data_IF_521287223000
#
_entry.id   IF_521287223000
#
_cell.length_a   1.000
_cell.length_b   1.000
_cell.length_c   1.000
_cell.angle_alpha   90.00
_cell.angle_beta   90.00
_cell.angle_gamma   90.00
#
_symmetry.space_group_name_H-M   'P 1'
#
loop_
_entity.id
_entity.type
_entity.pdbx_description
1 polymer ?
#
# COMPACT_ATOMS: atom_id res chain seq x y z
N UNK A 1 1.43 -1.72 -25.85
CA UNK A 1 1.36 -0.78 -24.94
C UNK A 1 1.80 -2.09 -23.71
N UNK A 2 2.51 -1.83 -22.70
CA UNK A 2 3.43 -2.50 -21.73
C UNK A 2 2.22 -2.99 -20.62
N UNK A 3 1.97 -4.00 -20.47
CA UNK A 3 0.88 -4.47 -19.39
C UNK A 3 1.55 -3.98 -18.32
N UNK A 4 0.75 -3.19 -17.65
CA UNK A 4 0.71 -2.59 -16.09
C UNK A 4 0.48 -3.97 -15.25
N UNK A 5 1.82 -4.41 -14.37
CA UNK A 5 1.13 -5.43 -13.40
C UNK A 5 0.57 -4.37 -11.63
N UNK A 6 -0.68 -4.68 -11.10
CA UNK A 6 -0.68 -4.22 -9.85
C UNK A 6 -0.15 -5.06 -9.13
N UNK A 7 1.10 -4.40 -7.82
CA UNK A 7 1.30 -4.70 -7.09
C UNK A 7 0.00 -4.45 -5.95
N UNK A 8 -0.83 -5.46 -5.12
CA UNK A 8 -1.43 -5.00 -4.16
C UNK A 8 -0.96 -5.05 -3.02
N UNK A 9 -1.15 -4.83 -1.89
CA UNK A 9 -0.75 -4.57 -0.62
C UNK A 9 -1.65 -5.05 0.48
N UNK A 10 -1.98 -5.69 1.23
CA UNK A 10 -2.60 -5.86 2.80
C UNK A 10 -1.98 -4.85 3.86
N UNK A 11 -2.98 -4.06 4.36
CA UNK A 11 -2.51 -3.25 5.54
C UNK A 11 -3.03 -3.35 6.94
N UNK A 12 -2.22 -4.09 8.08
CA UNK A 12 -3.28 -3.78 9.27
C UNK A 12 -2.52 -2.59 10.13
N UNK A 13 -3.46 -1.74 10.44
CA UNK A 13 -2.41 -0.95 11.17
C UNK A 13 -3.77 -0.76 12.86
N UNK A 14 -2.68 -0.37 13.72
CA UNK A 14 -3.61 -0.36 15.23
C UNK A 14 -3.12 1.18 15.63
N UNK A 15 -4.02 1.61 16.51
CA UNK A 15 -3.96 3.05 16.59
C UNK A 15 -3.32 3.10 18.30
N UNK A 16 -2.17 3.05 18.60
CA UNK A 16 -1.36 2.97 20.23
C UNK A 16 -1.39 4.12 21.22
N UNK A 17 -1.99 5.02 20.11
CA UNK A 17 -1.92 6.88 20.59
C UNK A 17 -3.49 7.02 21.59
N UNK A 18 -3.43 8.44 21.69
CA UNK A 18 -4.55 8.99 22.55
C UNK A 18 -5.18 9.73 21.18
N UNK A 19 -5.12 9.80 20.57
CA UNK A 19 -6.04 11.33 19.27
C UNK A 19 -6.37 9.99 18.26
N UNK A 20 -7.57 10.79 17.18
CA UNK A 20 -7.61 10.30 16.12
C UNK A 20 -6.52 10.50 15.36
N UNK A 21 -5.88 9.11 14.45
CA UNK A 21 -5.10 9.70 13.22
C UNK A 21 -5.46 9.75 11.85
N UNK A 22 -5.19 10.29 10.97
CA UNK A 22 -5.74 10.02 9.57
C UNK A 22 -5.08 9.05 9.11
N UNK A 23 -5.92 7.90 8.89
CA UNK A 23 -4.76 6.72 8.21
C UNK A 23 -4.94 6.69 5.96
N UNK A 24 -4.09 6.89 5.52
CA UNK A 24 -4.59 6.40 3.63
C UNK A 24 -3.33 6.35 3.25
N UNK A 25 -4.14 6.26 1.71
CA UNK A 25 -3.10 5.22 0.53
C UNK A 25 -1.45 6.03 0.08
N UNK A 26 -1.91 7.18 1.01
CA UNK A 26 -0.95 8.41 0.57
C UNK A 26 0.32 8.20 1.31
N UNK A 27 0.20 7.42 2.56
CA UNK A 27 1.37 7.08 3.79
C UNK A 27 2.13 5.97 3.49
N UNK A 28 1.59 5.12 2.01
CA UNK A 28 2.26 4.03 1.64
C UNK A 28 3.20 4.51 0.34
N UNK A 29 4.08 3.86 -0.07
CA UNK A 29 5.26 4.17 -1.32
C UNK A 29 5.82 2.96 -1.64
N UNK A 30 5.93 2.81 -2.57
CA UNK A 30 6.55 1.28 -3.39
C UNK A 30 7.62 2.15 -4.20
N UNK A 31 9.08 0.99 -4.21
CA UNK A 31 10.51 1.86 -4.50
C UNK A 31 10.51 0.16 -5.11
N UNK A 32 11.17 0.32 -6.24
CA UNK A 32 12.09 -0.85 -7.31
C UNK A 32 13.35 -1.01 -6.83
N UNK A 33 14.10 -2.67 -7.58
CA UNK A 33 15.09 -2.52 -7.44
C UNK A 33 16.31 -1.14 -7.89
N UNK A 34 15.77 -0.07 -8.61
CA UNK A 34 15.92 1.16 -9.17
C UNK A 34 16.19 2.14 -8.12
N UNK A 35 15.51 1.83 -7.45
CA UNK A 35 14.64 3.44 -6.40
C UNK A 35 13.97 4.07 -6.98
N UNK A 36 12.89 3.56 -8.04
CA UNK A 36 11.80 4.23 -8.45
C UNK A 36 10.51 4.21 -7.89
N UNK A 37 10.48 5.46 -7.47
CA UNK A 37 9.39 5.62 -6.27
C UNK A 37 7.92 5.60 -7.03
N UNK A 38 6.92 4.75 -6.92
CA UNK A 38 5.85 4.47 -6.78
C UNK A 38 4.48 5.06 -5.85
N UNK A 39 3.77 5.82 -5.92
CA UNK A 39 2.84 6.19 -5.38
C UNK A 39 1.56 5.01 -5.59
N UNK A 40 0.69 5.01 -4.71
CA UNK A 40 -0.33 4.63 -4.42
C UNK A 40 -1.44 4.98 -5.32
N UNK A 41 -2.16 4.00 -6.09
CA UNK A 41 -2.91 4.32 -7.00
C UNK A 41 -4.42 4.12 -6.70
N UNK A 42 -5.39 4.66 -6.37
CA UNK A 42 -6.97 4.17 -6.51
C UNK A 42 -7.99 3.70 -7.44
N UNK A 43 -7.70 2.57 -7.85
CA UNK A 43 -8.51 2.29 -9.14
C UNK A 43 -10.22 1.91 -8.78
N UNK A 44 -10.44 2.09 -7.75
CA UNK A 44 -12.19 1.68 -7.38
C UNK A 44 -12.84 0.33 -7.58
N UNK A 45 -11.87 -0.47 -7.40
CA UNK A 45 -12.69 -1.62 -7.69
C UNK A 45 -12.64 -2.50 -6.44
N UNK A 46 -13.78 -1.51 -5.40
CA UNK A 46 -14.49 -2.35 -3.80
C UNK A 46 -15.16 -3.21 -4.27
N UNK A 47 -15.27 -4.18 -4.83
CA UNK A 47 -16.66 -5.38 -5.18
C UNK A 47 -16.70 -5.79 -3.93
N UNK A 48 -17.69 -6.58 -3.74
CA UNK A 48 -18.75 -6.92 -2.60
C UNK A 48 -17.63 -8.38 -1.77
N UNK A 49 -16.37 -8.77 -2.28
CA UNK A 49 -15.16 -9.82 -1.76
C UNK A 49 -13.91 -9.17 -1.62
N UNK A 50 -13.88 -7.25 -1.67
CA UNK A 50 -12.92 -7.04 -1.60
C UNK A 50 -12.48 -6.39 -0.32
N UNK A 51 -11.51 -6.23 0.17
CA UNK A 51 -11.70 -5.36 1.44
C UNK A 51 -11.24 -4.35 1.18
N UNK A 52 -11.68 -3.26 1.96
CA UNK A 52 -11.56 -1.84 1.43
C UNK A 52 -10.62 -1.11 1.08
N UNK A 53 -11.29 -0.76 -0.14
CA UNK A 53 -9.46 -0.31 -0.92
C UNK A 53 -9.14 1.55 0.06
N UNK A 54 -8.27 1.89 0.36
CA UNK A 54 -7.36 2.51 1.35
C UNK A 54 -7.63 3.92 0.56
N UNK A 55 -8.41 5.05 0.56
CA UNK A 55 -8.98 5.93 0.28
C UNK A 55 -8.57 7.06 1.26
N UNK A 56 -9.08 7.71 2.41
CA UNK A 56 -8.83 7.72 3.48
C UNK A 56 -9.81 7.77 5.07
N UNK A 57 -9.51 6.98 5.96
CA UNK A 57 -9.96 6.64 7.20
C UNK A 57 -9.78 7.52 8.40
N UNK A 58 -10.27 7.89 9.07
CA UNK A 58 -10.15 8.48 10.52
C UNK A 58 -10.23 6.91 11.59
N UNK A 59 -8.67 6.58 11.88
CA UNK A 59 -8.31 5.79 12.86
C UNK A 59 -8.48 6.12 14.46
N UNK A 60 -9.54 5.56 15.42
CA UNK A 60 -9.79 6.09 16.70
C UNK A 60 -8.65 5.38 17.27
N UNK A 61 -8.39 6.16 19.07
CA UNK A 61 -7.53 5.88 19.41
C UNK A 61 -7.98 4.26 19.74
N UNK A 62 -7.22 3.27 20.32
CA UNK A 62 -7.16 1.81 20.39
C UNK A 62 -7.71 1.00 19.85
N UNK A 63 -8.24 1.40 18.16
CA UNK A 63 -8.62 0.61 17.14
C UNK A 63 -7.71 0.55 16.18
N UNK A 64 -7.93 -1.06 15.35
CA UNK A 64 -7.76 -1.40 14.33
C UNK A 64 -8.41 -1.19 12.81
N UNK A 65 -7.70 -1.43 11.82
CA UNK A 65 -8.58 -1.35 10.56
C UNK A 65 -7.46 -2.46 9.78
N UNK A 66 -8.06 -3.13 8.45
CA UNK A 66 -7.42 -3.78 7.79
C UNK A 66 -7.97 -3.22 6.57
N UNK A 67 -6.81 -2.99 5.78
CA UNK A 67 -7.60 -2.39 4.10
C UNK A 67 -6.50 -2.77 3.12
N UNK A 68 -6.70 -2.53 2.23
CA UNK A 68 -5.99 -2.75 1.15
C UNK A 68 -5.49 -1.33 0.11
N UNK A 69 -3.91 -1.42 -0.31
CA UNK A 69 -3.39 -0.62 -1.36
C UNK A 69 -2.80 -1.11 -2.40
N UNK A 70 -2.72 -0.24 -3.53
CA UNK A 70 -2.08 -0.51 -4.54
C UNK A 70 -0.94 0.39 -5.34
N UNK A 71 -0.61 -0.77 -6.16
CA UNK A 71 0.53 0.52 -7.03
C UNK A 71 0.79 0.07 -8.43
N UNK A 72 0.16 0.81 -9.65
CA UNK A 72 0.34 0.45 -11.20
C UNK A 72 1.78 0.47 -11.50
N UNK A 73 2.70 -0.72 -11.33
CA UNK A 73 4.23 -0.94 -11.57
C UNK A 73 3.92 -1.54 -12.98
N UNK A 74 5.17 -1.30 -13.86
CA UNK A 74 5.91 -2.12 -14.92
C UNK A 74 6.11 -3.39 -14.68
N UNK A 75 6.37 -4.37 -14.77
CA UNK A 75 6.57 -5.69 -14.29
C UNK A 75 8.25 -5.98 -14.16
N UNK A 76 8.14 -6.56 -13.44
CA UNK A 76 9.67 -7.22 -13.33
C UNK A 76 10.39 -8.51 -12.68
N UNK A 77 10.85 -8.76 -13.60
CA UNK A 77 11.15 -10.26 -13.42
C UNK A 77 11.91 -10.62 -12.21
N UNK A 78 11.87 -10.24 -11.43
CA UNK A 78 13.22 -9.91 -9.87
C UNK A 78 12.00 -9.78 -9.00
N UNK A 79 11.28 -9.19 -9.22
CA UNK A 79 10.10 -8.95 -8.11
C UNK A 79 10.82 -9.04 -6.46
N UNK A 80 11.41 -7.72 -7.04
CA UNK A 80 11.99 -7.22 -5.16
C UNK A 80 11.34 -5.83 -5.19
N UNK A 81 10.69 -5.54 -3.84
CA UNK A 81 10.34 -4.20 -4.02
C UNK A 81 10.19 -3.69 -2.58
N UNK A 82 10.39 -2.43 -2.28
CA UNK A 82 10.61 -1.61 -0.91
C UNK A 82 9.13 -1.12 -0.72
N UNK A 83 7.96 -1.13 0.35
CA UNK A 83 7.01 -0.49 0.79
C UNK A 83 7.81 0.29 2.04
N UNK A 84 8.04 1.76 1.24
CA UNK A 84 8.19 3.03 2.13
C UNK A 84 6.84 3.61 2.77
N UNK A 85 6.59 3.83 4.46
CA UNK A 85 5.87 4.01 5.00
C UNK A 85 6.05 5.07 5.20
N UNK A 86 5.56 6.69 5.73
CA UNK A 86 5.16 7.48 6.26
C UNK A 86 3.96 7.64 6.94
N UNK A 87 4.36 7.37 8.28
CA UNK A 87 3.14 7.41 9.12
C UNK A 87 2.56 8.64 9.28
N UNK A 88 3.12 9.80 9.50
CA UNK A 88 2.83 11.19 9.41
C UNK A 88 2.60 12.15 8.57
N UNK A 89 2.17 11.61 6.99
CA UNK A 89 1.71 12.56 6.13
C UNK A 89 0.58 13.74 6.31
N UNK A 90 0.47 14.07 7.64
CA UNK A 90 -1.33 15.13 7.94
C UNK A 90 -0.82 15.49 8.86
N UNK A 91 0.28 15.52 10.03
CA UNK A 91 0.30 16.49 10.95
C UNK A 91 0.93 16.41 12.16
N UNK A 92 1.88 15.55 12.27
CA UNK A 92 2.52 15.62 13.42
C UNK A 92 4.02 16.14 12.96
N UNK A 93 4.01 17.18 12.14
CA UNK A 93 5.17 17.56 11.33
C UNK A 93 6.94 17.82 11.68
N UNK A 94 6.98 17.22 12.95
CA UNK A 94 8.19 17.19 13.47
C UNK A 94 8.44 15.31 13.49
N UNK A 95 7.77 14.25 13.32
CA UNK A 95 8.10 13.00 12.79
C UNK A 95 8.97 12.46 12.01
N UNK A 96 9.76 12.37 12.00
CA UNK A 96 10.92 11.86 11.12
C UNK A 96 10.64 9.87 11.08
N UNK A 97 10.34 9.81 11.63
CA UNK A 97 9.93 8.16 11.68
C UNK A 97 9.04 7.58 10.54
N UNK A 98 10.35 6.99 9.48
CA UNK A 98 10.02 6.43 8.15
C UNK A 98 10.37 4.64 8.30
N UNK A 99 9.51 4.20 8.11
CA UNK A 99 9.30 2.84 8.21
C UNK A 99 9.49 2.16 6.74
N UNK A 100 10.69 1.25 6.24
CA UNK A 100 10.77 0.78 5.32
C UNK A 100 10.78 -0.89 5.18
N UNK A 101 9.69 -1.38 4.49
CA UNK A 101 9.66 -3.08 4.49
C UNK A 101 10.29 -3.36 3.48
N UNK A 102 11.24 -4.44 3.27
CA UNK A 102 11.38 -4.90 2.30
C UNK A 102 10.67 -6.29 2.02
N UNK A 103 10.39 -6.09 0.71
CA UNK A 103 9.24 -7.62 0.23
C UNK A 103 10.15 -8.55 -0.82
N UNK A 104 9.94 -9.53 -0.83
CA UNK A 104 10.55 -10.63 -1.42
C UNK A 104 9.86 -11.64 -1.70
N UNK A 105 8.94 -11.52 -2.89
CA UNK A 105 7.80 -12.32 -3.68
C UNK A 105 9.17 -13.97 -3.73
N UNK A 106 9.01 -14.78 -3.37
CA UNK A 106 9.28 -16.05 -3.19
C UNK A 106 8.43 -17.05 -4.54
N UNK A 107 7.35 -16.64 -4.81
CA UNK A 107 6.68 -17.25 -5.50
C UNK A 107 5.41 -16.83 -6.71
N UNK A 108 5.90 -16.94 -8.02
CA UNK A 108 5.25 -15.98 -9.24
C UNK A 108 4.02 -16.86 -9.38
N UNK A 109 2.77 -15.96 -9.47
CA UNK A 109 1.44 -15.84 -9.72
C UNK A 109 1.25 -15.73 -11.29
N UNK A 110 1.97 -16.81 -11.87
CA UNK A 110 1.59 -15.97 -13.40
C UNK A 110 0.24 -17.34 -13.74
N UNK A 111 -1.11 -16.67 -13.75
CA UNK A 111 -2.21 -16.40 -13.98
C UNK A 111 -3.23 -16.05 -13.78
N UNK A 112 -3.29 -14.63 -13.49
CA UNK A 112 -4.68 -14.48 -13.94
C UNK A 112 -5.45 -14.33 -15.61
N UNK A 113 -5.69 -15.26 -16.30
CA UNK A 113 -6.81 -15.29 -17.80
C UNK A 113 -7.81 -14.65 -17.12
N UNK A 114 -7.93 -13.46 -17.67
CA UNK A 114 -9.14 -12.91 -17.91
C UNK A 114 -9.92 -13.09 -18.66
N UNK A 115 -11.23 -14.07 -18.45
CA UNK A 115 -12.03 -14.40 -19.38
C UNK A 115 -12.95 -13.00 -20.05
N UNK A 116 -13.00 -13.21 -20.91
CA UNK A 116 -13.78 -11.76 -21.53
C UNK A 116 -14.91 -11.59 -21.39
#
# INVERSE_FOLDING_TARGET
MAEGVYFQIQITAHNTGTETVKFGGGQFYLYDINQEKYDAVFVGYAGSDIIEELSAIDLLPDSSVTVTTQFDIPYDDKMQYTVGIIPDRFGLQDSEERGFVCIKIVTKITNLSYSR
#
